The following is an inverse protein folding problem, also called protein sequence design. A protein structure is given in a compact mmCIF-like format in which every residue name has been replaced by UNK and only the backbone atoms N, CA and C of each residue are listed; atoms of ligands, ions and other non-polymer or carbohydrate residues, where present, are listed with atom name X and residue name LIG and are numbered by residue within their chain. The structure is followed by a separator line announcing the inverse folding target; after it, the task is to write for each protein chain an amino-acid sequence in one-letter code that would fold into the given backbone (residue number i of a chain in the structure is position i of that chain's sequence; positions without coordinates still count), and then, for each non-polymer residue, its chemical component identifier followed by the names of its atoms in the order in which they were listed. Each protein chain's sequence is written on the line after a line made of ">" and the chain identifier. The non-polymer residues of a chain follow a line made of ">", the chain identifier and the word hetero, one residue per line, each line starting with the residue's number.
data_IF_546560013677
#
_entry.id   IF_546560013677
#
_cell.length_a   1.000
_cell.length_b   1.000
_cell.length_c   1.000
_cell.angle_alpha   90.00
_cell.angle_beta   90.00
_cell.angle_gamma   90.00
#
_symmetry.space_group_name_H-M   'P 1'
#
loop_
_entity.id
_entity.type
_entity.pdbx_description
1 polymer ?
#
# COMPACT_ATOMS: atom_id res chain seq x y z
N UNK A 1 10.37 10.87 8.06
CA UNK A 1 11.18 12.24 7.34
C UNK A 1 12.08 11.84 7.08
N UNK A 2 12.73 12.27 6.08
CA UNK A 2 15.02 12.52 5.85
C UNK A 2 14.79 14.04 5.71
N UNK A 3 15.74 14.21 7.11
CA UNK A 3 15.87 15.63 7.01
C UNK A 3 17.81 15.53 6.52
N UNK A 4 18.32 16.07 4.88
CA UNK A 4 19.78 16.30 5.01
C UNK A 4 19.60 17.23 4.22
N UNK A 5 21.09 18.15 4.44
CA UNK A 5 21.24 19.78 4.07
C UNK A 5 22.63 19.10 3.24
N UNK A 6 22.13 19.31 2.24
CA UNK A 6 23.44 19.15 0.83
C UNK A 6 24.32 20.07 1.01
N UNK A 7 24.54 21.36 1.57
CA UNK A 7 25.67 22.43 1.94
C UNK A 7 26.26 21.89 3.25
N UNK A 8 26.00 21.97 4.10
CA UNK A 8 26.38 21.88 5.85
C UNK A 8 25.83 20.80 6.70
N UNK A 9 26.83 20.15 7.33
CA UNK A 9 26.21 18.97 8.07
C UNK A 9 25.65 19.80 9.19
N UNK A 10 26.50 20.90 10.13
CA UNK A 10 25.77 20.96 11.13
C UNK A 10 24.15 22.14 11.14
N UNK A 11 23.57 21.77 9.59
CA UNK A 11 22.81 22.78 9.59
C UNK A 11 21.66 22.09 9.70
N UNK A 12 21.70 20.43 8.76
CA UNK A 12 20.98 19.21 9.04
C UNK A 12 20.37 19.28 10.70
N UNK A 13 21.01 19.39 11.85
CA UNK A 13 20.64 18.85 12.88
C UNK A 13 20.05 20.10 13.51
N UNK A 14 20.49 21.71 13.12
CA UNK A 14 19.91 22.81 13.07
C UNK A 14 18.27 22.56 12.84
N UNK A 15 18.01 21.89 11.49
CA UNK A 15 16.79 21.70 10.71
C UNK A 15 15.94 20.61 11.33
N UNK A 16 16.09 19.80 12.18
CA UNK A 16 15.70 18.64 12.63
C UNK A 16 15.04 19.12 14.26
N UNK A 17 16.11 20.49 15.14
CA UNK A 17 15.60 20.78 16.32
C UNK A 17 14.50 21.43 16.21
N UNK A 18 14.31 22.77 14.79
CA UNK A 18 13.29 23.26 14.44
C UNK A 18 12.35 22.97 14.19
N UNK A 19 12.30 21.66 13.44
CA UNK A 19 11.02 20.70 13.29
C UNK A 19 10.40 19.86 14.55
N UNK A 20 11.41 19.52 15.06
CA UNK A 20 10.59 19.21 16.42
C UNK A 20 10.51 20.33 17.51
N UNK A 21 10.98 21.54 17.23
CA UNK A 21 10.46 22.22 18.55
C UNK A 21 8.86 23.20 17.68
N UNK A 22 8.41 23.00 16.51
CA UNK A 22 7.57 23.27 15.78
C UNK A 22 6.19 22.32 15.79
N UNK A 23 6.93 20.93 15.96
CA UNK A 23 6.33 19.63 16.02
C UNK A 23 5.59 19.75 17.64
N UNK A 24 6.35 19.94 18.77
CA UNK A 24 6.14 20.49 20.41
C UNK A 24 5.28 21.52 20.09
N UNK A 25 5.45 22.54 19.67
CA UNK A 25 4.42 23.87 19.87
C UNK A 25 2.96 23.30 19.36
N UNK A 26 2.63 23.12 18.58
CA UNK A 26 1.52 23.19 17.33
C UNK A 26 0.61 22.01 17.19
N UNK A 27 1.51 21.06 17.52
CA UNK A 27 0.74 19.63 17.56
C UNK A 27 0.60 19.38 19.36
N UNK A 28 1.44 19.68 20.19
CA UNK A 28 1.85 19.09 21.66
C UNK A 28 2.25 17.80 22.11
N UNK A 29 2.98 17.23 21.07
CA UNK A 29 3.98 15.92 21.02
C UNK A 29 5.10 16.16 21.58
N UNK A 30 5.58 15.86 22.84
CA UNK A 30 6.73 15.15 23.80
C UNK A 30 7.98 15.44 22.36
N UNK A 31 8.74 15.95 22.65
CA UNK A 31 10.01 15.47 21.78
C UNK A 31 10.61 13.77 21.94
N UNK A 32 10.54 13.56 23.38
CA UNK A 32 11.02 12.18 23.62
C UNK A 32 9.78 11.07 22.66
N UNK A 33 8.93 11.39 22.74
CA UNK A 33 7.36 10.52 22.02
C UNK A 33 7.97 10.19 20.29
N UNK A 34 8.96 10.92 19.93
CA UNK A 34 9.69 11.07 18.56
C UNK A 34 10.64 9.80 18.36
N UNK A 35 10.98 9.33 17.16
CA UNK A 35 12.26 8.84 17.04
C UNK A 35 12.99 9.15 16.13
N UNK A 36 14.30 9.57 16.81
CA UNK A 36 15.59 10.42 15.78
C UNK A 36 16.15 9.33 16.36
N UNK A 37 16.92 9.52 14.76
CA UNK A 37 17.77 8.53 14.22
C UNK A 37 19.14 9.46 13.54
N UNK A 38 20.10 9.17 13.85
CA UNK A 38 21.30 9.48 12.84
C UNK A 38 21.56 8.65 11.69
N UNK A 39 21.35 9.13 10.74
CA UNK A 39 20.85 8.55 9.09
C UNK A 39 22.86 7.61 9.06
N UNK A 40 23.73 7.58 9.55
CA UNK A 40 25.01 7.46 9.39
C UNK A 40 25.40 8.21 8.25
N UNK A 41 25.31 9.26 8.14
CA UNK A 41 26.41 9.80 7.26
C UNK A 41 26.19 11.27 7.82
N UNK A 42 24.82 12.48 6.98
CA UNK A 42 25.25 13.94 7.56
C UNK A 42 23.75 14.48 7.78
N UNK A 43 22.71 13.22 7.41
CA UNK A 43 21.63 13.61 7.93
C UNK A 43 20.60 13.15 9.00
N UNK A 44 20.05 13.33 9.98
CA UNK A 44 19.37 12.56 10.66
C UNK A 44 17.61 12.18 9.98
N UNK A 45 16.74 10.79 10.57
CA UNK A 45 15.35 10.50 10.58
C UNK A 45 15.03 11.09 11.52
N UNK A 46 13.50 11.18 11.40
CA UNK A 46 12.61 12.03 12.14
C UNK A 46 11.28 10.52 11.71
N UNK A 47 10.53 9.49 12.38
CA UNK A 47 9.52 9.43 12.52
C UNK A 47 8.52 9.17 13.69
N UNK A 48 7.23 10.28 13.44
CA UNK A 48 6.71 10.27 14.02
C UNK A 48 5.34 9.00 14.29
N UNK A 49 5.52 8.13 15.55
CA UNK A 49 5.22 6.90 15.78
C UNK A 49 3.08 7.10 15.19
N UNK A 50 2.86 5.76 14.38
CA UNK A 50 1.30 5.67 13.98
C UNK A 50 0.36 6.01 14.78
N UNK A 51 0.11 5.68 16.07
CA UNK A 51 -0.52 5.64 17.48
C UNK A 51 -0.74 7.47 17.24
N UNK A 52 0.15 8.30 17.17
CA UNK A 52 -0.11 9.68 16.91
C UNK A 52 -1.37 10.70 16.00
N UNK A 53 -1.25 9.45 14.72
CA UNK A 53 -1.34 10.08 13.72
C UNK A 53 -2.93 9.83 13.52
N UNK A 54 -3.37 8.48 14.46
CA UNK A 54 -4.47 7.13 14.31
C UNK A 54 -4.31 6.32 13.54
N UNK A 55 -5.38 5.29 12.94
CA UNK A 55 -5.54 4.41 12.11
C UNK A 55 -5.27 4.83 10.66
N UNK A 56 -3.77 4.98 10.34
CA UNK A 56 -3.42 4.29 8.70
C UNK A 56 -3.97 3.35 7.41
N UNK A 57 -5.13 3.72 6.93
CA UNK A 57 -5.39 2.66 6.33
C UNK A 57 -4.62 2.48 5.32
N UNK A 58 -4.46 1.51 4.46
CA UNK A 58 -3.58 0.84 3.47
C UNK A 58 -4.45 1.42 2.03
N UNK A 59 -3.51 2.08 1.18
CA UNK A 59 -3.89 3.03 -0.23
C UNK A 59 -2.45 2.36 -1.18
N UNK A 60 -2.85 2.20 -2.29
CA UNK A 60 -2.05 2.43 -3.58
C UNK A 60 -1.26 3.69 -3.28
N UNK A 61 -2.37 4.98 -3.26
CA UNK A 61 -1.52 6.32 -2.94
C UNK A 61 -0.70 6.61 -1.95
N UNK A 62 -0.61 5.21 -0.60
CA UNK A 62 -0.21 5.88 0.56
C UNK A 62 1.18 6.64 0.63
N UNK A 63 2.37 6.45 -0.53
CA UNK A 63 3.13 7.54 -0.58
C UNK A 63 3.22 8.66 -1.17
N UNK A 64 2.38 8.98 -1.72
CA UNK A 64 1.74 10.91 -2.17
C UNK A 64 1.25 11.01 -0.38
N UNK A 65 0.58 10.34 0.08
CA UNK A 65 -0.40 10.93 0.97
C UNK A 65 0.87 11.23 2.14
N UNK A 66 2.07 10.17 2.33
CA UNK A 66 3.22 10.87 3.08
C UNK A 66 3.37 11.63 2.53
N UNK A 67 3.88 11.98 1.14
CA UNK A 67 5.00 13.37 0.46
C UNK A 67 3.75 14.08 0.95
N UNK A 68 2.78 14.55 0.69
CA UNK A 68 2.50 15.47 1.00
C UNK A 68 1.84 16.35 2.26
N UNK A 69 2.41 15.07 3.63
CA UNK A 69 2.02 15.36 4.75
C UNK A 69 3.76 15.61 5.51
N UNK A 70 4.34 15.32 4.81
CA UNK A 70 5.72 15.84 4.70
C UNK A 70 6.01 16.98 4.28
N UNK A 71 5.56 17.45 3.32
CA UNK A 71 5.81 18.89 2.53
C UNK A 71 4.74 19.75 3.39
N UNK A 72 3.72 19.41 3.65
CA UNK A 72 2.71 20.28 4.83
C UNK A 72 3.52 20.36 6.13
N UNK A 73 4.02 19.65 6.69
CA UNK A 73 5.12 19.99 7.78
C UNK A 73 6.42 20.46 7.37
N UNK A 74 6.85 20.32 6.43
CA UNK A 74 7.73 21.27 5.84
C UNK A 74 7.77 22.44 5.71
N UNK A 75 6.53 23.09 5.05
CA UNK A 75 5.83 24.13 4.84
C UNK A 75 5.58 25.08 6.46
N UNK A 76 4.87 24.56 6.95
CA UNK A 76 4.51 25.03 8.10
C UNK A 76 5.70 25.28 9.43
N UNK A 77 6.57 24.02 9.44
CA UNK A 77 8.02 24.59 9.91
C UNK A 77 8.83 24.71 9.51
N UNK A 78 8.95 25.53 8.21
CA UNK A 78 9.72 26.31 7.49
C UNK A 78 11.13 25.54 7.26
N UNK A 79 11.58 23.74 7.44
CA UNK A 79 12.26 23.45 7.56
C UNK A 79 12.80 23.58 5.73
N UNK A 80 13.37 23.72 5.29
CA UNK A 80 14.07 23.59 3.74
C UNK A 80 14.42 22.01 3.78
N UNK A 81 15.27 21.68 4.63
CA UNK A 81 16.19 20.61 4.54
C UNK A 81 15.11 18.81 4.60
N UNK A 82 14.09 19.09 4.48
CA UNK A 82 13.31 17.75 4.62
C UNK A 82 13.15 17.45 3.03
N UNK A 83 13.66 15.96 2.64
CA UNK A 83 13.59 15.52 1.54
C UNK A 83 12.39 15.13 1.32
N UNK A 84 11.86 15.53 -0.12
CA UNK A 84 10.64 15.02 -0.24
C UNK A 84 10.25 14.06 -1.46
N UNK A 85 11.38 14.10 -1.88
CA UNK A 85 11.70 13.49 -2.69
C UNK A 85 12.08 11.85 -2.75
N UNK A 86 11.90 11.28 -1.43
CA UNK A 86 12.32 10.27 -0.90
C UNK A 86 11.01 9.42 -0.72
N UNK A 87 9.75 10.01 -1.20
CA UNK A 87 8.37 9.42 -0.71
C UNK A 87 8.22 8.44 -2.04
N UNK A 88 8.32 7.65 -2.30
CA UNK A 88 8.13 6.42 -3.76
C UNK A 88 7.30 5.51 -2.93
N UNK A 89 6.92 4.61 -4.23
CA UNK A 89 5.98 3.65 -3.42
C UNK A 89 7.46 2.05 -3.38
N UNK A 90 8.60 2.54 -3.81
CA UNK A 90 9.45 1.59 -3.59
C UNK A 90 10.57 1.64 -3.01
N UNK A 91 10.57 2.92 -2.20
CA UNK A 91 11.91 3.81 -1.53
C UNK A 91 12.04 2.64 -0.55
N UNK A 92 13.03 2.44 -0.50
CA UNK A 92 13.47 1.56 1.10
C UNK A 92 14.08 2.61 2.46
N UNK A 93 13.68 2.70 3.04
CA UNK A 93 14.35 3.57 4.20
C UNK A 93 15.59 2.13 5.25
N UNK A 94 16.66 2.39 5.28
CA UNK A 94 17.78 2.04 6.20
C UNK A 94 17.21 1.50 7.88
N UNK A 95 16.97 0.57 7.91
CA UNK A 95 17.13 0.21 9.19
C UNK A 95 18.04 0.37 10.32
N UNK A 96 17.68 0.49 12.23
CA UNK A 96 18.33 1.17 12.67
C UNK A 96 19.69 0.00 12.83
N UNK A 97 20.86 0.56 13.18
CA UNK A 97 21.87 -0.29 13.30
C UNK A 97 22.42 -0.76 12.08
N UNK A 98 22.65 -0.37 10.75
CA UNK A 98 23.12 -0.31 9.36
C UNK A 98 23.86 0.10 9.11
N UNK A 99 24.82 -0.44 8.52
CA UNK A 99 26.28 0.02 8.07
C UNK A 99 25.87 1.18 6.70
N UNK A 100 26.60 2.59 7.09
CA UNK A 100 26.42 2.95 5.68
C UNK A 100 27.71 2.41 4.99
N UNK A 101 27.14 2.30 3.73
CA UNK A 101 29.15 2.09 3.06
C UNK A 101 29.92 3.01 2.83
N UNK A 102 29.35 4.05 2.40
CA UNK A 102 29.96 5.73 2.46
C UNK A 102 30.66 6.32 3.83
N UNK A 103 30.11 6.09 4.54
CA UNK A 103 31.01 6.72 5.82
C UNK A 103 31.49 5.68 7.02
N UNK A 104 30.87 4.41 6.46
CA UNK A 104 31.15 3.84 7.17
C UNK A 104 31.43 3.99 8.60
N UNK A 105 30.04 4.56 8.93
CA UNK A 105 29.30 4.66 10.44
C UNK A 105 28.01 4.40 10.37
N UNK A 106 27.29 3.57 11.43
CA UNK A 106 25.83 2.96 11.70
C UNK A 106 24.67 4.22 12.02
N UNK A 107 23.66 3.57 11.41
CA UNK A 107 22.04 4.33 11.40
C UNK A 107 22.16 4.03 12.86
N UNK A 108 21.75 5.14 13.77
CA UNK A 108 21.98 4.74 15.16
C UNK A 108 20.52 5.68 15.66
N UNK A 109 19.94 4.89 16.41
CA UNK A 109 19.03 6.34 17.24
C UNK A 109 19.31 7.05 18.53
N UNK A 110 18.72 8.21 18.72
CA UNK A 110 19.06 8.75 19.28
C UNK A 110 18.46 10.11 20.07
N UNK A 111 18.40 10.11 21.87
CA UNK A 111 17.23 10.80 22.11
C UNK A 111 17.83 12.27 21.78
N UNK A 112 16.19 12.91 22.42
CA UNK A 112 16.00 14.74 22.02
C UNK A 112 16.91 14.86 22.73
N UNK A 113 17.73 14.64 24.37
CA UNK A 113 18.27 14.80 25.05
C UNK A 113 20.02 15.07 24.26
N UNK A 114 19.94 13.80 23.69
CA UNK A 114 21.34 13.40 22.82
C UNK A 114 21.53 14.38 22.03
N UNK A 115 20.51 15.01 21.47
CA UNK A 115 20.49 16.00 20.42
C UNK A 115 20.64 17.20 21.07
N UNK A 116 20.51 17.74 22.16
CA UNK A 116 20.43 18.85 22.58
C UNK A 116 21.91 18.95 22.84
N UNK A 117 22.58 17.87 23.46
CA UNK A 117 23.65 17.87 24.62
C UNK A 117 25.18 17.64 24.24
N UNK A 118 24.89 16.97 22.94
CA UNK A 118 26.67 16.22 22.25
C UNK A 118 26.29 17.07 21.26
N UNK A 119 28.00 17.19 20.58
CA UNK A 119 27.81 17.62 19.07
C UNK A 119 27.77 16.82 18.25
N UNK A 120 28.03 17.51 17.33
CA UNK A 120 27.72 16.81 15.99
C UNK A 120 28.94 15.40 15.82
N UNK A 121 30.09 15.82 16.38
CA UNK A 121 31.14 14.91 16.34
C UNK A 121 31.23 13.92 17.82
N UNK A 122 30.25 14.02 18.84
CA UNK A 122 30.44 13.28 19.39
C UNK A 122 28.88 12.42 19.19
N UNK A 123 28.03 12.74 18.20
CA UNK A 123 27.03 12.06 17.56
C UNK A 123 27.92 10.84 17.04
N UNK A 124 28.45 11.39 16.04
CA UNK A 124 29.06 10.26 14.96
C UNK A 124 30.19 9.00 15.71
N UNK A 125 31.06 10.07 16.51
CA UNK A 125 31.43 8.62 17.44
C UNK A 125 30.87 8.17 18.23
N UNK A 126 29.28 8.20 18.86
CA UNK A 126 28.61 7.01 19.19
C UNK A 126 28.28 6.24 17.79
N UNK A 127 28.47 6.65 16.40
CA UNK A 127 27.69 5.68 15.21
C UNK A 127 28.85 4.78 14.75
N UNK A 128 30.06 5.03 15.49
CA UNK A 128 30.92 4.16 14.98
C UNK A 128 30.89 2.55 15.51
N UNK A 129 29.74 2.41 16.58
CA UNK A 129 29.15 1.19 16.86
C UNK A 129 28.05 0.98 16.79
N UNK A 130 26.57 0.06 16.29
CA UNK A 130 25.57 -0.33 16.55
C UNK A 130 25.02 -0.56 17.77
N UNK A 131 24.04 0.43 17.99
CA UNK A 131 23.40 0.48 19.63
C UNK A 131 22.31 -0.70 19.18
N UNK A 132 22.48 -1.97 19.61
CA UNK A 132 21.61 -3.32 19.79
C UNK A 132 20.97 -3.03 20.94
N UNK A 133 21.18 -2.85 21.97
CA UNK A 133 20.74 -2.33 23.23
C UNK A 133 19.47 -1.07 23.13
N UNK A 134 19.45 -0.46 22.37
CA UNK A 134 18.71 1.06 22.55
C UNK A 134 17.35 0.80 22.98
N UNK A 135 17.14 2.04 24.32
CA UNK A 135 15.93 1.62 24.71
C UNK A 135 15.10 2.91 24.48
N UNK A 136 14.12 2.92 24.06
CA UNK A 136 13.11 4.48 24.34
C UNK A 136 13.91 5.45 26.01
N UNK A 137 13.83 6.88 25.35
CA UNK A 137 13.83 7.71 26.73
C UNK A 137 12.80 7.16 27.61
N UNK A 138 12.86 7.18 29.12
CA UNK A 138 11.91 6.97 30.28
C UNK A 138 10.47 7.43 30.05
N UNK A 139 10.20 8.57 29.54
CA UNK A 139 9.35 9.30 29.26
C UNK A 139 8.67 8.47 28.33
N UNK A 140 9.14 7.83 27.21
CA UNK A 140 8.60 7.63 25.79
C UNK A 140 6.82 6.78 25.81
N UNK A 141 6.17 7.78 25.68
CA UNK A 141 4.93 7.25 25.18
C UNK A 141 4.33 7.85 24.34
N UNK A 142 4.16 7.39 23.10
CA UNK A 142 3.11 8.36 22.43
C UNK A 142 1.62 7.51 22.34
N UNK A 143 1.05 9.27 22.02
CA UNK A 143 -0.88 9.07 22.64
C UNK A 143 -1.23 9.06 20.98
N UNK A 144 -2.07 9.09 20.74
CA UNK A 144 -2.73 9.77 19.98
C UNK A 144 -3.19 11.13 20.36
N UNK A 145 -2.96 11.75 18.80
CA UNK A 145 -3.04 13.25 18.70
C UNK A 145 -4.22 13.98 18.11
N UNK A 146 -5.22 14.48 18.28
CA UNK A 146 -6.63 14.93 17.43
C UNK A 146 -5.90 15.76 16.27
N UNK A 147 -4.81 16.87 16.40
CA UNK A 147 -4.31 17.70 15.63
C UNK A 147 -4.34 17.32 14.38
N UNK A 148 -2.93 16.26 14.95
CA UNK A 148 -2.41 15.44 13.93
C UNK A 148 -3.02 14.73 12.95
N UNK A 149 -3.93 14.03 13.78
CA UNK A 149 -4.94 12.90 13.13
C UNK A 149 -5.81 14.05 11.80
N UNK A 150 -5.77 15.21 12.11
CA UNK A 150 -7.23 15.92 11.50
C UNK A 150 -6.01 16.63 10.30
N UNK A 151 -4.91 16.98 10.78
CA UNK A 151 -4.00 16.95 9.71
C UNK A 151 -3.82 15.61 8.47
N UNK A 152 -3.53 14.88 9.03
CA UNK A 152 -3.58 13.75 8.14
C UNK A 152 -4.97 13.27 7.78
N UNK A 153 -5.77 13.34 7.84
CA UNK A 153 -7.09 13.05 7.51
C UNK A 153 -7.27 13.99 6.42
N UNK A 154 -6.98 15.45 6.86
CA UNK A 154 -7.55 16.47 5.47
C UNK A 154 -6.70 16.54 4.40
N UNK A 155 -5.51 15.41 4.48
CA UNK A 155 -5.13 15.30 3.53
C UNK A 155 -5.33 13.87 2.49
N UNK A 156 -5.38 12.73 3.28
CA UNK A 156 -6.28 11.75 2.86
C UNK A 156 -7.69 11.90 1.94
N UNK A 157 -8.13 12.59 2.59
CA UNK A 157 -9.42 13.26 2.15
C UNK A 157 -9.47 14.63 0.76
N UNK A 158 -8.45 14.51 0.40
CA UNK A 158 -8.28 15.03 -0.76
C UNK A 158 -9.03 14.01 -2.06
N UNK A 159 -8.38 13.50 -2.16
CA UNK A 159 -9.72 12.12 -3.19
C UNK A 159 -11.11 12.72 -3.12
N UNK A 160 -11.07 13.26 -1.90
CA UNK A 160 -12.92 13.74 -2.60
C UNK A 160 -12.62 15.22 -3.27
N UNK A 161 -11.97 15.88 -3.84
CA UNK A 161 -11.46 16.66 -5.10
C UNK A 161 -12.70 15.65 -6.00
N UNK A 162 -12.99 15.82 -6.82
CA UNK A 162 -13.24 14.71 -7.55
C UNK A 162 -13.38 15.74 -9.04
N UNK A 163 -12.12 15.45 -9.78
CA UNK A 163 -12.30 15.63 -11.09
C UNK A 163 -13.50 15.08 -11.38
N UNK A 164 -14.25 16.48 -12.18
CA UNK A 164 -14.98 16.83 -13.14
C UNK A 164 -15.06 16.28 -14.52
N UNK A 165 -13.98 16.40 -14.69
CA UNK A 165 -13.62 15.95 -16.08
C UNK A 165 -14.10 16.50 -17.38
N UNK A 166 -14.55 18.24 -16.73
CA UNK A 166 -14.84 19.01 -17.78
C UNK A 166 -14.21 19.90 -17.73
N UNK A 167 -13.57 20.05 -19.37
CA UNK A 167 -12.80 21.04 -19.79
C UNK A 167 -13.16 23.11 -19.37
N UNK A 168 -14.56 23.30 -19.23
CA UNK A 168 -14.54 24.48 -18.84
C UNK A 168 -15.70 24.79 -17.81
N UNK A 169 -15.33 24.48 -16.41
CA UNK A 169 -16.36 24.56 -15.10
C UNK A 169 -17.20 25.12 -15.04
N UNK A 170 -16.32 26.62 -15.72
CA UNK A 170 -17.36 28.15 -14.89
C UNK A 170 -18.38 28.16 -16.18
N UNK A 171 -18.65 27.38 -17.27
CA UNK A 171 -19.39 27.52 -18.37
C UNK A 171 -20.55 26.28 -17.74
N UNK A 172 -20.21 25.41 -17.51
CA UNK A 172 -20.97 24.07 -16.46
C UNK A 172 -22.08 23.97 -15.64
N UNK A 173 -21.44 24.94 -14.48
CA UNK A 173 -22.50 25.34 -13.52
C UNK A 173 -23.22 26.50 -13.75
N UNK A 174 -23.30 26.97 -14.98
CA UNK A 174 -23.52 28.75 -14.88
C UNK A 174 -25.13 28.29 -15.28
N UNK A 175 -26.07 29.05 -14.17
CA UNK A 175 -27.47 29.33 -14.26
C UNK A 175 -28.01 29.05 -15.79
N UNK A 176 -28.48 28.04 -15.79
CA UNK A 176 -29.15 27.75 -17.28
C UNK A 176 -30.17 28.44 -18.27
N UNK A 177 -30.08 28.58 -19.43
CA UNK A 177 -30.50 29.74 -20.19
C UNK A 177 -32.02 28.96 -20.77
N UNK A 178 -33.07 29.85 -21.00
CA UNK A 178 -34.53 29.46 -20.75
C UNK A 178 -34.78 28.19 -22.09
N UNK A 179 -34.74 27.53 -22.02
CA UNK A 179 -35.20 26.23 -22.91
C UNK A 179 -34.80 25.00 -22.68
N UNK A 180 -33.39 24.78 -22.46
CA UNK A 180 -32.37 23.63 -22.08
C UNK A 180 -31.79 23.64 -21.09
N UNK A 181 -33.13 24.11 -19.58
CA UNK A 181 -32.72 23.69 -17.96
C UNK A 181 -32.61 22.59 -17.48
N UNK A 182 -33.46 21.56 -17.84
CA UNK A 182 -33.99 20.78 -17.48
C UNK A 182 -32.73 19.50 -17.51
N UNK A 183 -32.23 19.34 -18.92
CA UNK A 183 -31.61 18.44 -19.81
C UNK A 183 -29.98 19.06 -18.98
N UNK A 184 -29.74 20.02 -18.81
CA UNK A 184 -28.51 20.96 -17.73
C UNK A 184 -28.23 20.59 -16.71
N UNK A 185 -29.14 20.55 -15.79
CA UNK A 185 -29.57 20.72 -14.27
C UNK A 185 -29.74 18.89 -13.96
N UNK A 186 -30.37 18.31 -14.91
CA UNK A 186 -29.93 16.66 -15.25
C UNK A 186 -28.74 16.15 -15.17
N UNK A 187 -27.58 16.47 -16.36
CA UNK A 187 -26.66 16.44 -16.73
C UNK A 187 -25.49 16.83 -15.47
N UNK A 188 -25.62 17.89 -14.68
CA UNK A 188 -24.88 18.35 -13.67
C UNK A 188 -25.76 17.22 -12.42
N UNK A 189 -26.53 16.98 -12.36
CA UNK A 189 -26.82 16.17 -11.20
C UNK A 189 -26.39 14.40 -10.87
N UNK A 190 -26.52 14.47 -12.41
CA UNK A 190 -26.18 12.92 -12.68
C UNK A 190 -24.47 13.00 -12.22
N UNK A 191 -23.72 13.96 -12.89
CA UNK A 191 -22.61 14.06 -12.74
C UNK A 191 -22.33 13.89 -11.47
N UNK A 192 -22.76 14.98 -10.38
CA UNK A 192 -22.35 15.34 -8.96
C UNK A 192 -22.65 13.90 -8.34
N UNK A 193 -23.30 13.38 -8.32
CA UNK A 193 -24.12 11.88 -8.10
C UNK A 193 -23.16 10.66 -8.54
N UNK A 194 -22.38 10.90 -9.77
CA UNK A 194 -21.90 9.40 -10.67
C UNK A 194 -20.20 10.17 -9.36
N UNK A 195 -19.46 11.29 -9.25
CA UNK A 195 -18.52 11.60 -8.15
C UNK A 195 -18.79 11.63 -6.54
N UNK A 196 -19.83 10.94 -6.26
CA UNK A 196 -19.97 10.58 -4.85
C UNK A 196 -20.52 11.51 -3.95
N UNK A 197 -21.26 13.12 -4.30
CA UNK A 197 -21.83 13.69 -3.67
C UNK A 197 -23.05 12.80 -2.91
N UNK A 198 -23.26 12.79 -1.86
CA UNK A 198 -24.83 12.97 -1.52
C UNK A 198 -25.72 13.85 -1.67
N UNK A 199 -27.20 12.76 -2.09
CA UNK A 199 -28.22 13.60 -2.76
C UNK A 199 -28.97 14.93 -2.12
N UNK A 200 -28.92 14.78 -1.38
CA UNK A 200 -29.64 16.16 -0.48
C UNK A 200 -28.47 17.77 -0.64
N UNK A 201 -27.14 17.42 -1.00
CA UNK A 201 -25.90 18.47 -1.07
C UNK A 201 -26.53 18.72 -3.11
N UNK A 202 -26.45 17.55 -3.28
CA UNK A 202 -26.73 17.84 -4.88
C UNK A 202 -27.72 18.12 -4.91
N UNK A 203 -29.02 18.24 -4.35
CA UNK A 203 -30.67 19.24 -4.54
C UNK A 203 -29.83 20.61 -4.05
N UNK A 204 -29.38 20.70 -2.90
CA UNK A 204 -29.23 22.17 -2.88
C UNK A 204 -28.29 22.79 -3.91
N UNK A 205 -27.36 22.26 -4.67
CA UNK A 205 -26.41 22.84 -5.47
C UNK A 205 -27.48 23.34 -6.93
N UNK A 206 -28.19 22.53 -7.27
CA UNK A 206 -29.36 22.36 -8.30
C UNK A 206 -30.31 23.06 -7.90
N UNK A 207 -30.57 23.66 -6.84
CA UNK A 207 -31.96 24.45 -6.35
C UNK A 207 -30.90 25.71 -6.22
N UNK A 208 -29.83 25.94 -5.68
CA UNK A 208 -29.41 27.21 -6.23
C UNK A 208 -29.11 27.58 -7.31
N UNK A 209 -28.70 26.48 -8.14
CA UNK A 209 -28.57 27.21 -9.63
C UNK A 209 -29.97 27.93 -10.09
N UNK A 210 -31.01 27.23 -9.98
CA UNK A 210 -32.25 27.41 -10.26
C UNK A 210 -32.29 28.34 -10.13
N UNK A 211 -32.70 29.01 -8.59
CA UNK A 211 -33.17 30.09 -8.46
C UNK A 211 -32.03 31.26 -8.62
N UNK A 212 -30.96 31.32 -9.26
CA UNK A 212 -29.76 31.92 -9.71
C UNK A 212 -30.39 32.39 -10.68
N UNK A 213 -30.92 32.03 -11.62
CA UNK A 213 -31.11 31.41 -12.83
C UNK A 213 -32.38 32.61 -13.82
N UNK A 214 -33.29 33.34 -12.52
CA UNK A 214 -33.71 34.13 -12.83
C UNK A 214 -34.98 33.71 -13.27
N UNK A 215 -35.32 32.84 -13.63
CA UNK A 215 -36.89 32.01 -13.89
C UNK A 215 -37.11 30.74 -13.49
N UNK A 216 -36.87 30.23 -12.07
CA UNK A 216 -36.75 29.03 -11.60
C UNK A 216 -37.70 27.93 -12.41
N UNK A 217 -37.47 26.72 -11.97
CA UNK A 217 -38.00 25.49 -12.44
C UNK A 217 -39.04 25.19 -10.81
N UNK A 218 -40.26 24.76 -11.32
CA UNK A 218 -40.92 23.98 -9.94
C UNK A 218 -40.06 23.40 -9.20
N UNK A 219 -40.40 22.96 -7.94
CA UNK A 219 -39.64 22.66 -7.03
C UNK A 219 -40.11 20.85 -7.02
N UNK A 220 -41.13 20.68 -7.82
CA UNK A 220 -41.59 19.44 -7.68
C UNK A 220 -40.82 18.59 -8.95
N UNK A 221 -40.66 19.11 -10.09
CA UNK A 221 -39.98 19.19 -10.91
C UNK A 221 -38.51 18.76 -11.02
N UNK A 222 -37.88 19.89 -10.10
CA UNK A 222 -36.46 19.43 -9.90
C UNK A 222 -36.35 18.00 -8.84
N UNK A 223 -37.32 17.81 -7.88
CA UNK A 223 -37.21 16.54 -7.17
C UNK A 223 -37.72 15.71 -7.86
N UNK A 224 -38.51 15.25 -8.93
CA UNK A 224 -38.85 14.71 -9.60
C UNK A 224 -37.24 14.31 -10.63
N UNK A 225 -36.43 15.20 -11.27
CA UNK A 225 -35.18 15.30 -11.79
C UNK A 225 -34.37 14.56 -10.53
N UNK A 226 -33.92 14.63 -9.78
CA UNK A 226 -33.05 14.30 -8.77
C UNK A 226 -33.45 12.97 -8.18
N UNK A 227 -34.37 12.27 -8.44
CA UNK A 227 -35.07 10.87 -7.91
C UNK A 227 -34.24 10.09 -9.30
N UNK A 228 -34.67 10.53 -10.84
CA UNK A 228 -34.26 9.95 -11.93
C UNK A 228 -32.97 9.91 -11.92
N UNK A 229 -31.98 11.00 -11.72
CA UNK A 229 -30.82 10.96 -11.53
C UNK A 229 -30.07 9.78 -10.78
N UNK A 230 -30.78 9.65 -9.50
CA UNK A 230 -30.56 9.16 -8.78
C UNK A 230 -31.05 7.22 -8.67
N UNK A 231 -31.62 7.28 -9.70
CA UNK A 231 -32.07 5.82 -10.27
C UNK A 231 -31.21 5.68 -11.20
N UNK A 232 -30.78 6.02 -12.15
CA UNK A 232 -29.54 6.09 -13.18
C UNK A 232 -28.27 5.85 -12.24
N UNK A 233 -27.99 6.07 -11.21
CA UNK A 233 -26.54 6.10 -10.65
C UNK A 233 -26.94 4.80 -10.03
N UNK A 234 -27.88 4.74 -9.37
CA UNK A 234 -28.12 3.04 -8.74
C UNK A 234 -28.30 2.16 -9.37
N UNK A 235 -28.61 1.97 -10.79
CA UNK A 235 -28.73 1.15 -12.27
C UNK A 235 -27.14 0.82 -12.35
N UNK A 236 -25.87 1.89 -12.25
CA UNK A 236 -24.42 1.68 -12.48
C UNK A 236 -24.24 1.70 -11.32
N UNK A 237 -24.08 1.49 -10.33
CA UNK A 237 -23.57 1.06 -9.17
C UNK A 237 -23.59 -0.59 -8.81
N UNK A 238 -24.68 -1.19 -9.21
CA UNK A 238 -24.52 -2.61 -9.13
C UNK A 238 -24.22 -3.55 -10.28
N UNK A 239 -23.05 -2.58 -10.94
CA UNK A 239 -22.33 -2.89 -12.21
C UNK A 239 -20.68 -2.94 -11.61
N UNK A 240 -20.49 -2.57 -10.35
CA UNK A 240 -18.72 -2.48 -10.42
C UNK A 240 -18.80 -3.44 -8.92
N UNK A 241 -18.00 -4.82 -9.01
CA UNK A 241 -17.46 -5.10 -7.79
C UNK A 241 -15.89 -5.47 -8.12
N UNK A 242 -15.23 -5.12 -7.18
CA UNK A 242 -14.82 -5.76 -5.61
C UNK A 242 -14.06 -5.18 -4.64
N UNK A 243 -13.95 -5.86 -3.69
CA UNK A 243 -13.21 -5.41 -2.61
C UNK A 243 -11.82 -5.43 -2.50
N UNK A 244 -10.71 -5.41 -1.96
CA UNK A 244 -9.21 -5.87 -1.83
C UNK A 244 -8.90 -5.81 -0.51
N UNK A 245 -8.22 -6.84 0.20
CA UNK A 245 -7.91 -6.59 1.50
C UNK A 245 -6.37 -7.03 1.23
N UNK A 246 -5.18 -6.84 1.95
CA UNK A 246 -3.47 -7.27 1.98
C UNK A 246 -3.66 -8.95 2.57
N UNK A 247 -3.02 -9.62 1.78
CA UNK A 247 -2.70 -11.32 2.00
C UNK A 247 -2.83 -11.68 3.84
N UNK A 248 -2.23 -10.55 4.85
CA UNK A 248 -1.64 -11.07 5.81
C UNK A 248 -2.83 -10.83 6.47
N UNK A 249 -3.92 -10.35 6.27
CA UNK A 249 -5.00 -10.12 7.17
C UNK A 249 -6.01 -11.30 6.87
N UNK A 250 -5.78 -12.45 5.62
CA UNK A 250 -5.73 -13.45 5.59
C UNK A 250 -5.52 -14.75 6.37
N UNK A 251 -3.90 -14.02 6.69
CA UNK A 251 -3.06 -15.28 7.22
C UNK A 251 -3.69 -16.54 8.36
N UNK A 252 -4.31 -15.34 8.99
CA UNK A 252 -5.20 -16.27 10.77
C UNK A 252 -6.26 -17.14 10.25
N UNK A 253 -7.23 -16.93 9.18
CA UNK A 253 -8.33 -17.36 8.33
C UNK A 253 -7.96 -18.08 7.58
N UNK A 254 -6.87 -18.18 6.67
CA UNK A 254 -6.39 -19.37 5.88
C UNK A 254 -5.49 -20.35 6.58
N UNK A 255 -5.00 -20.30 7.99
CA UNK A 255 -4.51 -21.01 9.09
C UNK A 255 -5.36 -21.89 9.45
N UNK A 256 -6.16 -21.41 9.61
CA UNK A 256 -7.33 -22.13 10.27
C UNK A 256 -8.09 -22.78 9.53
N UNK A 257 -8.42 -21.86 8.22
CA UNK A 257 -9.06 -23.08 7.03
C UNK A 257 -7.72 -24.44 6.56
N UNK A 258 -6.42 -24.29 6.89
CA UNK A 258 -5.65 -25.12 6.45
C UNK A 258 -5.31 -26.74 7.16
N UNK A 259 -6.53 -26.53 8.32
CA UNK A 259 -6.46 -28.10 9.19
C UNK A 259 -7.27 -28.52 8.96
N UNK A 260 -8.39 -28.08 7.95
CA UNK A 260 -9.55 -29.09 7.23
C UNK A 260 -8.76 -30.04 5.94
N UNK A 261 -8.12 -31.15 6.12
CA UNK A 261 -8.43 -31.48 4.74
C UNK A 261 -9.52 -31.63 3.77
N UNK A 262 -10.29 -31.33 4.14
CA UNK A 262 -11.80 -31.46 3.51
C UNK A 262 -12.30 -30.39 2.63
N UNK A 263 -11.78 -29.56 2.65
CA UNK A 263 -12.00 -27.96 1.91
C UNK A 263 -11.68 -28.73 0.22
N UNK A 264 -12.75 -27.77 -0.85
CA UNK A 264 -12.10 -27.83 -2.00
C UNK A 264 -11.39 -26.87 -2.33
N UNK A 265 -10.50 -27.14 -3.17
CA UNK A 265 -9.70 -26.45 -3.74
C UNK A 265 -10.38 -25.85 -5.24
N UNK A 266 -10.45 -24.51 -5.53
CA UNK A 266 -10.58 -24.05 -6.78
C UNK A 266 -9.76 -23.63 -7.56
N UNK A 267 -9.75 -23.83 -8.13
CA UNK A 267 -9.06 -22.93 -9.72
C UNK A 267 -8.88 -21.51 -10.29
N UNK A 268 -9.92 -21.22 -9.77
CA UNK A 268 -10.77 -20.27 -10.22
C UNK A 268 -11.13 -19.33 -11.47
N UNK A 269 -11.02 -20.76 -12.63
CA UNK A 269 -11.30 -20.59 -13.89
C UNK A 269 -13.19 -21.77 -14.04
N UNK A 270 -13.94 -21.02 -14.01
CA UNK A 270 -15.34 -21.12 -13.90
C UNK A 270 -15.56 -22.39 -14.68
N UNK A 271 -15.02 -22.37 -15.81
CA UNK A 271 -15.31 -23.88 -16.64
C UNK A 271 -14.44 -25.43 -16.07
N UNK A 272 -13.22 -24.96 -15.77
CA UNK A 272 -12.73 -26.02 -14.76
C UNK A 272 -13.14 -25.90 -13.58
N UNK A 273 -13.40 -25.20 -12.51
CA UNK A 273 -13.73 -25.27 -11.60
C UNK A 273 -15.49 -26.23 -11.47
N UNK A 274 -16.10 -26.29 -12.49
CA UNK A 274 -17.56 -26.83 -12.82
C UNK A 274 -17.54 -28.38 -13.07
N UNK A 275 -16.44 -28.54 -13.68
CA UNK A 275 -16.21 -29.44 -14.08
C UNK A 275 -15.27 -30.56 -13.15
N UNK A 276 -14.49 -29.77 -12.45
CA UNK A 276 -14.10 -30.71 -10.94
C UNK A 276 -15.27 -30.87 -9.97
N UNK A 277 -16.42 -30.07 -10.11
CA UNK A 277 -16.99 -30.00 -8.96
C UNK A 277 -17.00 -29.29 -7.39
N UNK A 278 -15.68 -29.25 -7.08
CA UNK A 278 -15.23 -29.15 -6.44
C UNK A 278 -14.66 -30.65 -5.87
N UNK A 279 -14.24 -31.52 -6.07
CA UNK A 279 -13.58 -32.81 -6.17
C UNK A 279 -12.02 -32.81 -5.77
N UNK A 280 -11.21 -31.55 -5.80
CA UNK A 280 -10.29 -31.23 -5.36
C UNK A 280 -9.69 -31.02 -4.43
N UNK A 281 -9.26 -31.71 -3.56
CA UNK A 281 -9.01 -31.48 -2.23
C UNK A 281 -7.64 -31.38 -1.48
N UNK A 282 -7.34 -31.39 -0.38
CA UNK A 282 -5.98 -30.80 -0.09
C UNK A 282 -5.34 -29.45 -0.16
N UNK A 283 -3.83 -29.58 -0.17
CA UNK A 283 -3.06 -27.93 0.40
C UNK A 283 -2.68 -27.99 -1.25
N UNK A 284 -2.71 -26.43 -1.19
CA UNK A 284 -2.07 -25.79 -2.69
C UNK A 284 -0.97 -25.09 -1.80
N UNK A 285 0.36 -25.59 -2.61
CA UNK A 285 1.38 -25.26 -2.36
C UNK A 285 2.27 -24.45 -3.70
N UNK A 286 2.41 -23.31 -3.00
CA UNK A 286 3.25 -22.15 -4.05
C UNK A 286 4.72 -22.18 -4.33
N UNK A 287 5.53 -23.01 -4.84
CA UNK A 287 6.99 -22.85 -5.39
C UNK A 287 7.70 -21.74 -6.30
N UNK A 288 8.08 -20.92 -5.50
CA UNK A 288 8.92 -19.36 -6.51
C UNK A 288 9.73 -19.42 -6.13
N UNK A 289 10.76 -18.74 -7.10
CA UNK A 289 11.97 -18.59 -7.23
C UNK A 289 12.73 -18.47 -8.71
N UNK A 290 13.98 -18.25 -8.83
CA UNK A 290 14.31 -17.53 -10.31
C UNK A 290 14.63 -18.38 -11.03
N UNK A 291 14.35 -18.29 -12.65
CA UNK A 291 14.80 -19.00 -13.54
C UNK A 291 16.05 -20.21 -13.18
N UNK A 292 16.19 -21.50 -13.41
CA UNK A 292 17.12 -22.12 -13.12
C UNK A 292 17.16 -22.97 -11.47
N UNK A 293 16.50 -22.27 -10.81
CA UNK A 293 16.48 -22.60 -9.20
C UNK A 293 15.66 -23.87 -8.94
N UNK A 294 15.73 -25.16 -10.62
CA UNK A 294 15.35 -26.32 -9.96
C UNK A 294 13.67 -26.24 -9.14
N UNK A 295 12.57 -25.36 -9.26
CA UNK A 295 11.35 -25.70 -8.71
C UNK A 295 10.37 -27.05 -9.52
N UNK A 296 10.66 -26.72 -10.71
CA UNK A 296 9.91 -28.17 -11.49
C UNK A 296 10.80 -29.62 -11.08
N UNK A 297 11.89 -29.34 -10.99
CA UNK A 297 12.72 -30.68 -10.16
C UNK A 297 12.17 -31.53 -9.32
N UNK A 298 12.04 -30.08 -7.89
CA UNK A 298 11.94 -30.29 -6.87
C UNK A 298 10.41 -30.77 -6.77
N UNK A 299 9.28 -30.42 -7.69
CA UNK A 299 7.94 -30.70 -7.52
C UNK A 299 8.13 -32.18 -8.24
N UNK A 300 8.49 -32.52 -9.21
CA UNK A 300 8.84 -33.75 -9.73
C UNK A 300 9.17 -34.78 -8.50
N UNK A 301 10.16 -34.39 -8.04
CA UNK A 301 11.06 -35.19 -6.25
C UNK A 301 9.79 -35.46 -5.84
N UNK A 302 9.00 -34.57 -5.10
CA UNK A 302 7.93 -34.78 -4.25
C UNK A 302 6.90 -35.91 -4.48
N UNK A 303 6.29 -35.59 -6.27
CA UNK A 303 5.66 -36.39 -6.90
C UNK A 303 6.08 -38.05 -6.69
N UNK A 304 7.48 -38.46 -6.83
CA UNK A 304 8.16 -39.46 -6.61
C UNK A 304 8.45 -39.98 -5.71
N UNK A 305 8.55 -39.33 -4.44
CA UNK A 305 8.22 -40.15 -3.57
C UNK A 305 6.89 -40.03 -2.70
N UNK A 306 6.48 -38.85 -3.44
CA UNK A 306 4.93 -39.60 -2.46
C UNK A 306 4.17 -41.13 -3.63
N UNK A 307 4.50 -41.23 -4.72
CA UNK A 307 4.55 -42.75 -5.27
C UNK A 307 5.05 -43.37 -4.98
N UNK A 308 6.55 -43.74 -4.20
CA UNK A 308 7.69 -44.32 -3.68
C UNK A 308 6.67 -44.79 -2.42
N UNK A 309 5.84 -44.34 -1.45
CA UNK A 309 5.06 -43.94 -0.17
C UNK A 309 4.07 -44.92 -0.80
N UNK A 310 3.70 -45.45 -2.08
CA UNK A 310 2.33 -46.37 -1.95
C UNK A 310 1.07 -45.17 -2.27
N UNK A 311 1.38 -43.64 -2.13
CA UNK A 311 0.01 -42.95 -2.31
C UNK A 311 -0.68 -42.60 -3.88
N UNK A 312 -1.62 -43.12 -3.58
CA UNK A 312 -2.27 -44.01 -4.94
C UNK A 312 -2.13 -42.85 -6.58
N UNK A 313 -2.40 -41.69 -6.26
CA UNK A 313 -2.10 -40.97 -7.65
C UNK A 313 -1.06 -39.57 -7.36
N UNK A 314 -0.58 -38.91 -8.53
CA UNK A 314 -0.01 -37.98 -8.12
C UNK A 314 -0.30 -37.33 -10.14
N UNK A 315 -0.51 -35.68 -10.16
CA UNK A 315 -0.48 -35.52 -11.67
C UNK A 315 -0.02 -34.56 -11.67
N UNK A 316 0.98 -34.11 -12.53
CA UNK A 316 2.46 -33.42 -12.81
C UNK A 316 1.94 -32.88 -14.25
N UNK A 317 1.80 -31.36 -13.96
CA UNK A 317 1.36 -30.65 -15.40
C UNK A 317 2.80 -29.63 -15.12
N UNK A 318 3.13 -29.59 -16.88
CA UNK A 318 4.07 -28.41 -17.04
C UNK A 318 3.83 -27.76 -18.14
N UNK A 319 3.89 -26.09 -18.16
CA UNK A 319 3.50 -25.10 -18.70
C UNK A 319 4.89 -24.94 -19.81
N UNK A 320 5.74 -25.09 -19.44
CA UNK A 320 7.30 -24.84 -19.97
C UNK A 320 8.15 -26.14 -20.67
N UNK A 321 8.02 -27.18 -20.24
CA UNK A 321 8.63 -28.09 -20.37
C UNK A 321 8.13 -29.12 -21.16
N UNK A 322 8.33 -29.79 -22.26
CA UNK A 322 7.96 -30.86 -23.53
C UNK A 322 7.89 -31.72 -23.05
N UNK A 323 6.78 -32.37 -22.88
CA UNK A 323 6.13 -34.09 -22.64
C UNK A 323 8.12 -35.36 -22.42
N UNK A 324 8.28 -34.90 -23.78
CA UNK A 324 9.98 -35.90 -23.40
C UNK A 324 10.47 -35.67 -22.60
N UNK A 325 11.20 -34.21 -22.12
CA UNK A 325 11.87 -33.91 -21.49
C UNK A 325 11.39 -34.12 -19.55
N UNK A 326 9.73 -34.00 -19.94
CA UNK A 326 9.19 -34.73 -18.37
C UNK A 326 9.70 -35.99 -17.84
N UNK A 327 9.90 -36.72 -19.43
CA UNK A 327 9.55 -38.66 -19.08
C UNK A 327 10.88 -38.48 -19.25
N UNK A 328 11.85 -37.97 -19.25
CA UNK A 328 13.29 -38.28 -19.69
C UNK A 328 13.50 -38.11 -18.09
N UNK A 329 13.67 -37.20 -17.29
CA UNK A 329 13.85 -36.48 -16.38
C UNK A 329 13.09 -37.77 -14.68
N UNK A 330 12.01 -37.66 -15.08
CA UNK A 330 11.21 -38.87 -14.35
C UNK A 330 11.94 -40.14 -14.30
N UNK A 331 12.22 -40.95 -15.52
CA UNK A 331 13.10 -41.95 -15.36
C UNK A 331 14.19 -41.91 -15.03
N UNK A 332 15.30 -40.63 -15.17
CA UNK A 332 16.86 -40.09 -14.49
C UNK A 332 16.66 -40.59 -12.76
N UNK A 333 15.54 -39.80 -12.44
CA UNK A 333 15.38 -39.77 -11.02
C UNK A 333 14.64 -40.97 -10.90
N UNK A 334 13.73 -41.81 -11.30
CA UNK A 334 13.81 -43.12 -10.61
C UNK A 334 15.04 -43.88 -10.27
N UNK A 335 15.88 -43.56 -11.24
CA UNK A 335 17.59 -44.99 -11.11
C UNK A 335 18.08 -44.23 -9.70
N UNK A 336 17.58 -43.42 -8.68
CA UNK A 336 18.59 -42.68 -7.87
C UNK A 336 19.93 -42.06 -8.49
N UNK A 337 20.13 -42.23 -9.56
CA UNK A 337 21.77 -41.39 -9.78
C UNK A 337 22.73 -42.95 -10.17
N UNK A 338 21.99 -44.01 -10.00
CA UNK A 338 23.15 -45.01 -10.38
C UNK A 338 22.84 -45.47 -12.24
N UNK A 339 21.80 -45.46 -12.43
CA UNK A 339 21.88 -45.43 -14.05
C UNK A 339 22.43 -44.07 -15.09
N UNK A 340 23.82 -44.56 -16.00
CA UNK A 340 24.44 -43.27 -16.37
C UNK A 340 24.06 -43.15 -17.86
N UNK A 341 23.60 -44.42 -18.57
CA UNK A 341 23.39 -44.30 -20.17
C UNK A 341 21.94 -43.21 -19.86
N UNK A 342 21.69 -42.83 -21.57
CA UNK A 342 20.65 -41.89 -22.17
C UNK A 342 19.25 -43.04 -21.97
N UNK A 343 18.06 -41.86 -21.23
CA UNK A 343 16.53 -42.31 -21.67
C UNK A 343 16.32 -43.11 -22.35
N UNK A 344 17.25 -42.95 -23.72
CA UNK A 344 17.10 -43.59 -24.89
C UNK A 344 17.29 -45.51 -24.95
N UNK A 345 18.86 -45.42 -24.07
CA UNK A 345 19.39 -46.78 -23.71
C UNK A 345 18.21 -47.63 -22.44
N UNK A 346 17.86 -46.99 -21.66
CA UNK A 346 17.10 -47.83 -20.87
C UNK A 346 15.94 -47.75 -21.45
N UNK A 347 15.31 -47.71 -22.27
CA UNK A 347 14.12 -47.59 -22.70
C UNK A 347 14.09 -48.93 -24.12
N UNK A 348 15.32 -49.01 -24.11
CA UNK A 348 15.81 -50.48 -25.31
C UNK A 348 16.15 -51.50 -24.32
N UNK A 349 16.31 -51.31 -23.01
CA UNK A 349 16.85 -52.32 -22.44
C UNK A 349 15.60 -52.99 -21.72
N UNK A 350 14.36 -52.09 -21.37
CA UNK A 350 13.11 -52.54 -20.72
C UNK A 350 12.51 -53.43 -22.07
#
# INVERSE_FOLDING_TARGET
>A
MDIDNATNKSEARNSLIKLIRHINKEYGIHPDDLKIYFSGSKGYHLEIPEVSLGEIKGSDNLHNYCKDFATKLKQDSAVEDIDTKIYDATRIFRLPNSLNSKSNLYKIPVSYQEIMELSDDQVRDLAKEPRSNWKPPTGYNPKYNHKLSDLWNSITSREIVVSLGVDNLEGFFAPAMEGNRNAQYYKQAVMLLEKGLYPEAVYQIIQNANVASGNPIDEREIKTMMRSASDTIAKKKVTRKASFRPLADYIEDWEREQVDETSPVWTGFSNMDNDLKGKLRGKLVVVAGYAGSKKSLFCQQVLLKNIKEGKQVGLYSSMEMSPSSVVDRTINQSFNGSYKGSVSEAVREA
#
